data_IF_208208251198
#
_entry.id   IF_208208251198
#
_cell.length_a   1.000
_cell.length_b   1.000
_cell.length_c   1.000
_cell.angle_alpha   90.00
_cell.angle_beta   90.00
_cell.angle_gamma   90.00
#
_symmetry.space_group_name_H-M   'P 1'
#
loop_
_entity.id
_entity.type
_entity.pdbx_description
1 polymer ?
#
# COMPACT_ATOMS: atom_id res chain seq x y z
N UNK A 1 -8.26 18.60 -7.18
CA UNK A 1 -8.14 18.88 -8.23
C UNK A 1 -7.97 17.00 -8.76
N UNK A 2 -7.22 16.33 -8.14
CA UNK A 2 -6.90 14.90 -8.56
C UNK A 2 -8.63 14.35 -8.08
N UNK A 3 -8.99 14.40 -7.19
CA UNK A 3 -10.40 14.37 -6.83
C UNK A 3 -11.03 14.27 -8.20
N UNK A 4 -11.62 15.36 -8.58
CA UNK A 4 -12.60 15.92 -9.78
C UNK A 4 -11.81 15.02 -11.12
N UNK A 5 -10.40 14.37 -11.25
CA UNK A 5 -9.81 13.66 -11.81
C UNK A 5 -10.59 12.47 -12.24
N UNK A 6 -10.46 11.63 -11.07
CA UNK A 6 -11.10 10.69 -10.57
C UNK A 6 -12.33 10.38 -10.51
N UNK A 7 -13.19 11.50 -10.03
CA UNK A 7 -14.91 11.34 -10.44
C UNK A 7 -14.60 11.55 -12.62
N UNK A 8 -14.07 12.16 -12.87
CA UNK A 8 -14.60 12.53 -14.53
C UNK A 8 -13.79 11.20 -15.40
N UNK A 9 -12.88 10.63 -15.02
CA UNK A 9 -12.17 9.46 -15.81
C UNK A 9 -13.14 8.45 -15.38
N UNK A 10 -13.90 8.08 -14.17
CA UNK A 10 -14.47 6.87 -13.56
C UNK A 10 -15.87 7.37 -14.53
N UNK A 11 -16.75 8.33 -14.66
CA UNK A 11 -17.71 8.51 -15.48
C UNK A 11 -17.26 8.52 -17.10
N UNK A 12 -16.33 8.52 -17.09
CA UNK A 12 -16.12 8.80 -18.68
C UNK A 12 -15.68 7.27 -19.42
N UNK A 13 -14.99 6.70 -18.58
CA UNK A 13 -14.25 5.51 -19.36
C UNK A 13 -14.29 4.38 -17.99
N UNK A 14 -15.77 4.25 -17.95
CA UNK A 14 -16.24 3.19 -16.86
C UNK A 14 -15.50 1.91 -17.34
N UNK A 15 -15.18 1.06 -18.43
CA UNK A 15 -14.28 -0.02 -18.35
C UNK A 15 -12.32 -0.20 -18.45
N UNK A 16 -12.31 1.43 -17.94
CA UNK A 16 -10.70 1.35 -18.27
C UNK A 16 -10.36 1.19 -16.27
N UNK A 17 -9.31 0.14 -15.90
CA UNK A 17 -8.69 0.07 -14.78
C UNK A 17 -8.02 1.58 -14.40
N UNK A 18 -8.34 2.41 -12.78
CA UNK A 18 -7.73 3.46 -12.86
C UNK A 18 -7.03 2.89 -11.30
N UNK A 19 -5.77 2.72 -11.35
CA UNK A 19 -5.17 2.41 -10.16
C UNK A 19 -3.97 3.74 -9.64
N UNK A 20 -4.12 4.20 -8.64
CA UNK A 20 -3.16 5.26 -8.13
C UNK A 20 -2.09 4.69 -7.47
N UNK A 21 -1.33 5.42 -7.22
CA UNK A 21 0.11 5.78 -6.51
C UNK A 21 -0.04 6.87 -5.40
N UNK A 22 -0.37 6.67 -4.29
CA UNK A 22 -1.17 7.32 -3.31
C UNK A 22 -0.39 7.60 -2.20
N UNK A 23 0.79 8.75 -1.89
CA UNK A 23 1.28 9.08 -0.49
C UNK A 23 0.30 9.81 0.21
N UNK A 24 0.79 9.16 1.38
CA UNK A 24 0.03 9.68 2.82
C UNK A 24 0.75 10.47 3.12
N UNK A 25 -0.10 11.65 4.07
CA UNK A 25 0.83 12.44 4.38
C UNK A 25 1.78 12.02 6.06
N UNK A 26 2.43 12.31 6.85
CA UNK A 26 2.77 11.83 7.74
C UNK A 26 1.66 12.58 9.02
N UNK A 27 1.09 10.90 9.45
CA UNK A 27 0.23 11.08 10.53
C UNK A 27 0.61 11.46 11.77
N UNK A 28 2.10 10.66 12.32
CA UNK A 28 2.19 11.05 13.72
C UNK A 28 2.91 12.24 14.08
N UNK A 29 3.38 13.19 12.84
CA UNK A 29 3.86 14.55 13.36
C UNK A 29 2.81 15.27 12.80
N UNK A 30 2.90 17.07 14.22
CA UNK A 30 2.25 17.73 13.66
C UNK A 30 2.84 18.75 12.33
N UNK A 31 1.44 18.54 11.51
CA UNK A 31 1.61 18.40 9.88
C UNK A 31 1.73 20.18 9.96
N UNK A 32 2.75 21.02 9.30
CA UNK A 32 2.62 22.26 8.96
C UNK A 32 1.53 23.14 8.40
N UNK A 33 0.83 21.80 7.70
CA UNK A 33 -0.74 22.53 6.99
C UNK A 33 -1.31 21.75 8.00
N UNK A 34 -1.98 22.67 8.75
CA UNK A 34 -3.45 22.46 9.83
C UNK A 34 -4.39 21.99 9.14
N UNK A 35 -4.86 22.44 7.78
CA UNK A 35 -6.01 21.84 6.75
C UNK A 35 -6.12 20.67 6.61
N UNK A 36 -4.66 20.04 6.82
CA UNK A 36 -4.30 18.29 6.42
C UNK A 36 -5.47 17.30 6.25
N UNK A 37 -5.88 17.34 7.76
CA UNK A 37 -7.17 15.79 7.47
C UNK A 37 -7.85 16.23 6.88
N UNK A 38 -8.86 17.42 6.35
CA UNK A 38 -10.19 17.45 5.53
C UNK A 38 -9.64 17.76 4.89
N UNK A 39 -8.47 17.68 3.69
CA UNK A 39 -8.06 17.39 2.50
C UNK A 39 -7.83 16.16 2.00
N UNK A 40 -6.99 15.61 3.23
CA UNK A 40 -7.20 13.90 2.91
C UNK A 40 -8.25 13.11 3.35
N UNK A 41 -9.18 13.36 3.64
CA UNK A 41 -10.55 13.04 3.91
C UNK A 41 -11.41 12.92 2.25
N UNK A 42 -11.51 14.06 2.01
CA UNK A 42 -12.27 14.37 0.92
C UNK A 42 -11.32 13.77 -0.47
N UNK A 43 -10.28 13.80 -0.58
CA UNK A 43 -9.25 12.79 -1.03
C UNK A 43 -9.47 11.56 -0.89
N UNK A 44 -9.75 10.94 0.25
CA UNK A 44 -10.39 9.60 0.25
C UNK A 44 -11.73 9.00 0.10
N UNK A 45 -12.15 9.72 0.08
CA UNK A 45 -13.59 9.10 -0.08
C UNK A 45 -13.57 8.99 -1.59
N UNK A 46 -13.17 9.62 -2.87
CA UNK A 46 -12.69 9.54 -4.09
C UNK A 46 -11.86 8.27 -4.56
N UNK A 47 -11.28 8.27 -3.24
CA UNK A 47 -10.32 7.15 -3.55
C UNK A 47 -11.11 5.52 -3.61
N UNK A 48 -11.75 5.22 -2.87
CA UNK A 48 -12.52 4.35 -2.13
C UNK A 48 -13.81 4.09 -3.21
N UNK A 49 -14.01 5.49 -3.54
CA UNK A 49 -15.26 5.38 -4.78
C UNK A 49 -14.57 4.76 -5.99
N UNK A 50 -13.78 5.75 -6.88
CA UNK A 50 -13.43 5.92 -7.75
C UNK A 50 -11.88 5.07 -8.11
N UNK A 51 -11.30 4.62 -7.94
CA UNK A 51 -10.24 3.85 -7.95
C UNK A 51 -10.20 2.12 -8.06
N UNK A 52 -9.57 1.87 -8.89
CA UNK A 52 -9.86 0.21 -8.50
C UNK A 52 -9.02 -0.14 -8.14
N UNK A 53 -7.42 0.65 -7.69
CA UNK A 53 -6.57 0.00 -6.61
C UNK A 53 -5.96 1.37 -6.12
N UNK A 54 -5.55 0.93 -5.24
CA UNK A 54 -4.49 2.38 -4.48
C UNK A 54 -3.54 2.03 -3.53
N UNK A 55 -2.42 1.66 -4.37
CA UNK A 55 -1.11 1.89 -3.78
C UNK A 55 -0.66 3.09 -2.72
N UNK A 56 -0.96 2.44 -1.74
CA UNK A 56 -0.49 3.07 -0.44
C UNK A 56 1.25 3.37 0.16
N UNK A 57 1.46 4.66 -0.03
CA UNK A 57 3.12 5.06 0.07
C UNK A 57 2.98 5.93 1.38
N UNK A 58 3.51 5.68 2.61
CA UNK A 58 3.42 5.98 3.63
C UNK A 58 4.54 6.63 4.22
N UNK A 59 4.66 8.55 4.29
CA UNK A 59 6.10 9.29 3.91
C UNK A 59 6.47 8.78 5.64
N UNK A 60 5.36 8.85 6.68
CA UNK A 60 6.19 7.96 7.98
C UNK A 60 7.10 7.30 7.98
N UNK A 61 6.35 5.90 7.53
CA UNK A 61 7.13 4.99 7.17
C UNK A 61 8.36 4.79 6.46
N UNK A 62 8.06 5.38 5.35
CA UNK A 62 9.44 5.72 4.00
C UNK A 62 10.59 6.58 5.47
N UNK A 63 10.07 7.64 5.60
CA UNK A 63 11.18 8.49 6.66
C UNK A 63 12.06 7.18 7.70
N UNK A 64 10.75 6.42 8.60
CA UNK A 64 11.59 5.86 9.55
C UNK A 64 12.73 4.61 8.47
N UNK A 65 11.64 4.38 7.37
CA UNK A 65 12.97 3.20 6.52
C UNK A 65 14.45 4.09 6.39
N UNK A 66 14.52 4.90 5.70
CA UNK A 66 15.15 6.14 5.48
C UNK A 66 16.35 6.43 6.39
N UNK A 67 15.57 6.76 7.75
CA UNK A 67 16.48 6.91 9.03
C UNK A 67 17.37 5.62 9.64
N UNK A 68 16.50 4.48 9.72
CA UNK A 68 16.77 3.25 10.67
C UNK A 68 17.81 2.31 9.37
N UNK A 69 17.37 2.41 7.99
CA UNK A 69 17.83 1.30 7.34
C UNK A 69 19.02 1.82 6.76
N UNK A 70 18.61 3.13 5.68
CA UNK A 70 19.88 3.55 5.23
C UNK A 70 20.75 4.73 5.53
N UNK A 71 20.31 4.91 7.53
CA UNK A 71 21.57 5.68 7.67
C UNK A 71 21.10 6.75 7.67
N UNK A 72 20.58 7.75 6.94
CA UNK A 72 20.15 9.08 6.59
C UNK A 72 19.77 9.44 7.39
N UNK A 73 20.64 10.37 8.25
CA UNK A 73 19.76 11.26 9.47
C UNK A 73 18.76 12.34 9.46
N UNK A 74 18.97 13.05 8.14
CA UNK A 74 17.44 13.72 7.68
C UNK A 74 17.08 13.53 6.03
N UNK A 75 16.68 12.27 6.19
CA UNK A 75 16.29 11.86 4.80
C UNK A 75 15.61 12.87 4.01
N UNK A 76 15.57 13.71 2.96
CA UNK A 76 15.33 14.56 1.74
C UNK A 76 14.53 13.95 0.66
N UNK A 77 13.65 15.15 0.29
CA UNK A 77 12.55 14.43 -0.30
C UNK A 77 12.95 13.57 -1.79
N UNK A 78 14.32 13.81 -2.01
CA UNK A 78 14.76 13.29 -3.61
C UNK A 78 15.12 11.78 -3.13
N UNK A 79 15.70 11.91 -1.48
CA UNK A 79 16.12 10.45 -1.50
C UNK A 79 14.42 9.46 -0.96
N UNK A 80 13.52 9.91 -0.44
CA UNK A 80 12.46 9.40 -0.51
C UNK A 80 11.99 9.36 -1.59
N UNK A 81 11.84 10.15 -2.74
CA UNK A 81 11.39 10.06 -4.08
C UNK A 81 12.29 8.49 -4.76
N UNK A 82 13.67 8.79 -4.45
CA UNK A 82 14.23 7.61 -5.20
C UNK A 82 13.51 5.93 -4.30
N UNK A 83 13.20 5.72 -3.00
CA UNK A 83 12.31 4.91 -2.57
C UNK A 83 11.32 4.44 -3.77
N UNK A 84 10.21 5.55 -3.68
CA UNK A 84 9.02 5.65 -4.35
C UNK A 84 9.37 4.71 -5.84
N UNK A 85 10.47 6.14 -6.71
CA UNK A 85 10.42 5.84 -7.90
C UNK A 85 10.93 4.00 -8.19
N UNK A 86 11.75 3.82 -7.00
CA UNK A 86 12.15 2.50 -7.01
C UNK A 86 10.62 1.72 -7.24
N UNK A 87 9.83 1.60 -6.07
CA UNK A 87 8.47 0.94 -5.78
C UNK A 87 7.55 0.87 -7.56
N UNK A 88 7.72 1.94 -7.93
CA UNK A 88 6.82 2.11 -8.86
C UNK A 88 7.15 1.36 -10.30
N UNK A 89 8.60 1.64 -10.17
CA UNK A 89 9.71 0.37 -11.27
C UNK A 89 8.79 -1.03 -10.97
N UNK A 90 9.41 -1.23 -9.70
CA UNK A 90 8.98 -2.89 -9.75
C UNK A 90 7.88 -3.85 -10.01
N UNK A 91 6.74 -2.60 -9.33
CA UNK A 91 5.37 -2.71 -9.73
C UNK A 91 5.27 -2.97 -10.53
N UNK A 92 5.45 -2.30 -11.76
CA UNK A 92 5.17 -2.53 -13.32
C UNK A 92 5.73 -3.16 -13.83
N UNK A 93 7.07 -4.05 -13.64
CA UNK A 93 8.18 -4.75 -14.10
C UNK A 93 7.52 -5.92 -15.16
N UNK A 94 6.59 -6.79 -14.51
CA UNK A 94 5.47 -8.05 -15.26
C UNK A 94 4.74 -7.37 -16.31
N UNK A 95 4.50 -5.38 -16.66
CA UNK A 95 4.32 -5.18 -17.79
C UNK A 95 4.74 -4.61 -18.25
N UNK A 96 6.39 -4.63 -18.03
CA UNK A 96 7.07 -3.66 -19.03
C UNK A 96 8.56 -4.78 -19.89
N UNK A 97 8.23 -5.92 -18.97
CA UNK A 97 9.09 -6.96 -19.02
C UNK A 97 8.12 -8.16 -19.86
N UNK A 98 8.73 -9.02 -20.74
CA UNK A 98 7.87 -10.00 -20.95
C UNK A 98 8.44 -11.37 -19.64
N UNK A 99 7.28 -11.52 -19.04
CA UNK A 99 6.90 -12.51 -18.13
C UNK A 99 5.91 -13.66 -18.63
N UNK A 100 5.76 -14.83 -17.67
CA UNK A 100 5.18 -15.87 -18.28
C UNK A 100 3.98 -15.50 -17.75
N UNK A 101 3.72 -14.95 -17.01
CA UNK A 101 2.06 -15.08 -15.74
C UNK A 101 2.10 -13.52 -15.29
N UNK A 102 0.58 -13.16 -15.29
CA UNK A 102 0.79 -11.72 -15.38
C UNK A 102 0.99 -10.33 -15.80
N UNK A 103 0.61 -10.48 -17.19
CA UNK A 103 1.40 -9.61 -18.17
C UNK A 103 0.62 -8.29 -18.28
N UNK A 104 -0.75 -8.14 -17.84
CA UNK A 104 -1.33 -7.33 -17.71
C UNK A 104 -2.15 -6.73 -16.23
N UNK A 105 -2.41 -5.51 -16.40
CA UNK A 105 -3.18 -4.72 -15.11
C UNK A 105 -4.15 -5.72 -14.43
N UNK A 106 -4.78 -5.97 -15.32
CA UNK A 106 -5.93 -6.88 -14.99
C UNK A 106 -5.88 -8.41 -14.19
N UNK A 107 -4.97 -9.24 -14.56
CA UNK A 107 -4.29 -10.47 -14.01
C UNK A 107 -3.35 -9.54 -12.88
N UNK A 108 -2.94 -8.91 -12.70
CA UNK A 108 -1.84 -8.17 -11.35
C UNK A 108 -2.96 -7.86 -10.11
N UNK A 109 -4.37 -7.13 -10.41
CA UNK A 109 -4.79 -6.76 -9.61
C UNK A 109 -6.36 -7.67 -9.57
N UNK A 110 -6.45 -8.44 -9.78
CA UNK A 110 -7.73 -9.56 -9.87
C UNK A 110 -7.61 -10.52 -8.21
N UNK A 111 -6.41 -10.77 -8.51
CA UNK A 111 -6.43 -11.68 -7.33
C UNK A 111 -5.79 -11.13 -6.10
N UNK A 112 -5.52 -9.81 -6.21
CA UNK A 112 -4.92 -8.89 -5.02
C UNK A 112 -6.35 -8.16 -5.04
N UNK A 113 -7.44 -8.13 -5.48
CA UNK A 113 -8.36 -7.43 -4.65
C UNK A 113 -9.33 -7.75 -4.93
N UNK A 114 -9.92 -9.21 -3.77
CA UNK A 114 -11.34 -10.39 -4.08
C UNK A 114 -12.47 -9.38 -4.23
N UNK A 115 -12.74 -8.66 -2.93
CA UNK A 115 -13.59 -7.09 -2.71
C UNK A 115 -13.32 -5.95 -3.48
N UNK A 116 -14.03 -5.72 -4.34
CA UNK A 116 -13.38 -4.12 -4.86
C UNK A 116 -13.12 -2.93 -3.88
N UNK A 117 -14.17 -2.73 -2.76
CA UNK A 117 -13.90 -1.65 -2.05
C UNK A 117 -12.68 -1.91 -0.81
N UNK A 118 -12.07 -3.15 -0.84
CA UNK A 118 -10.88 -3.37 0.22
C UNK A 118 -9.51 -3.45 -0.79
N UNK A 119 -9.47 -2.03 -1.74
CA UNK A 119 -8.05 -1.95 -2.53
C UNK A 119 -7.25 -0.97 -2.20
N UNK A 120 -6.87 -1.03 -1.20
CA UNK A 120 -5.45 -0.53 -0.64
C UNK A 120 -4.48 -1.73 -0.61
N UNK A 121 -3.76 -1.40 -1.13
CA UNK A 121 -2.20 -2.10 -0.94
C UNK A 121 -1.38 -1.59 -0.34
N UNK A 122 -0.61 -2.44 0.98
CA UNK A 122 0.27 -1.99 1.23
C UNK A 122 1.45 -2.61 0.66
N UNK A 123 3.20 -1.53 0.38
CA UNK A 123 3.98 -2.10 0.14
C UNK A 123 5.67 -2.55 1.05
N UNK A 124 5.73 -3.72 0.65
CA UNK A 124 7.21 -4.02 1.18
C UNK A 124 7.97 -4.28 0.07
N UNK A 125 9.11 -3.82 0.80
CA UNK A 125 10.68 -3.83 -0.12
C UNK A 125 11.82 -4.40 0.53
N UNK A 126 12.71 -5.34 -0.84
CA UNK A 126 13.52 -5.88 0.05
C UNK A 126 14.68 -6.33 -1.20
N UNK A 127 15.79 -6.07 -0.98
CA UNK A 127 16.50 -5.27 -0.15
C UNK A 127 16.74 -3.79 0.33
N UNK A 128 16.45 -3.37 1.62
CA UNK A 128 16.52 -2.20 1.95
C UNK A 128 18.29 -1.79 2.84
N UNK A 129 19.57 -1.62 1.62
CA UNK A 129 20.53 -1.48 2.19
C UNK A 129 21.19 -0.56 1.42
N UNK A 130 21.78 0.25 1.84
CA UNK A 130 22.79 1.41 0.84
C UNK A 130 23.62 0.53 0.14
N UNK A 131 24.46 0.88 -1.25
CA UNK A 131 25.35 0.13 -1.98
C UNK A 131 26.70 0.11 -0.88
N UNK A 132 26.45 0.94 0.38
CA UNK A 132 28.05 0.69 0.96
C UNK A 132 28.42 -0.58 1.93
N UNK A 133 27.34 -0.91 2.22
CA UNK A 133 27.23 -2.12 3.11
C UNK A 133 27.71 -3.10 1.95
N UNK A 134 29.36 -3.61 2.14
CA UNK A 134 29.78 -4.95 1.74
C UNK A 134 29.45 -6.18 2.75
N UNK A 135 28.16 -6.04 2.92
CA UNK A 135 27.37 -7.51 3.36
C UNK A 135 27.61 -8.55 2.38
N UNK A 136 28.83 -9.60 3.29
CA UNK A 136 29.23 -10.69 2.73
C UNK A 136 28.30 -11.74 2.14
N UNK A 137 28.24 -11.40 0.99
CA UNK A 137 27.82 -12.59 -0.12
C UNK A 137 27.02 -13.76 0.24
N UNK A 138 26.40 -13.78 1.04
CA UNK A 138 25.59 -15.05 1.69
C UNK A 138 24.68 -14.66 0.46
N UNK A 139 24.66 -16.03 -0.45
CA UNK A 139 23.54 -16.52 -1.51
C UNK A 139 22.34 -15.97 -0.57
N UNK A 140 21.30 -15.17 -0.96
CA UNK A 140 20.46 -14.59 -1.08
C UNK A 140 19.04 -15.46 -1.85
N UNK A 141 18.59 -16.25 -0.59
CA UNK A 141 17.69 -17.59 -1.60
C UNK A 141 16.22 -16.61 -1.68
N UNK A 142 15.29 -17.26 -2.37
CA UNK A 142 14.24 -17.11 -2.78
C UNK A 142 13.32 -17.15 -1.65
N UNK A 143 13.67 -17.97 -0.41
CA UNK A 143 12.94 -17.93 0.41
C UNK A 143 13.43 -16.93 1.41
N UNK A 144 14.34 -16.61 1.83
CA UNK A 144 15.11 -15.64 2.23
C UNK A 144 14.16 -14.03 2.26
N UNK A 145 14.34 -13.90 0.80
CA UNK A 145 13.43 -12.74 0.02
C UNK A 145 12.36 -12.60 0.77
N UNK A 146 11.77 -13.82 0.29
CA UNK A 146 9.87 -13.68 0.75
C UNK A 146 9.91 -13.89 2.20
N UNK A 147 10.59 -14.32 2.78
CA UNK A 147 10.84 -14.15 4.59
C UNK A 147 10.84 -12.66 4.98
N UNK A 148 11.39 -11.94 4.18
CA UNK A 148 12.08 -10.86 4.62
C UNK A 148 11.13 -10.32 3.84
N UNK A 149 10.17 -9.92 3.13
CA UNK A 149 8.98 -9.11 2.79
C UNK A 149 8.31 -9.06 3.89
N UNK A 150 7.30 -10.31 4.19
CA UNK A 150 6.49 -10.88 5.26
C UNK A 150 7.11 -9.77 6.91
N UNK A 151 8.30 -9.78 6.79
CA UNK A 151 8.18 -8.53 8.34
C UNK A 151 7.85 -7.37 8.16
N UNK A 152 7.18 -6.92 9.08
CA UNK A 152 7.00 -6.01 9.43
C UNK A 152 7.83 -4.54 9.41
N UNK A 153 8.81 -4.38 9.68
CA UNK A 153 10.38 -4.05 9.33
C UNK A 153 10.19 -3.44 7.67
N UNK A 154 9.92 -4.46 6.98
CA UNK A 154 10.45 -4.22 5.64
C UNK A 154 8.56 -3.77 4.64
N UNK A 155 7.54 -3.40 5.81
CA UNK A 155 6.87 -2.55 5.11
C UNK A 155 7.07 -1.10 5.20
N UNK A 156 6.40 -1.16 3.89
CA UNK A 156 6.20 0.94 3.90
C UNK A 156 5.50 1.43 4.44
N UNK A 157 4.67 1.07 5.10
CA UNK A 157 3.18 1.70 5.82
C UNK A 157 3.48 1.45 7.25
N UNK A 158 3.09 2.40 7.82
CA UNK A 158 3.07 2.71 9.44
C UNK A 158 2.11 2.01 9.97
N UNK A 159 1.58 0.93 10.62
CA UNK A 159 0.18 0.14 11.02
C UNK A 159 0.52 0.42 12.62
N UNK A 160 -0.47 0.28 13.42
CA UNK A 160 -0.36 -0.13 14.67
C UNK A 160 -0.05 -1.26 14.63
N UNK A 161 0.94 -1.84 15.89
CA UNK A 161 1.28 -3.10 16.02
C UNK A 161 -0.11 -3.14 16.43
N UNK A 162 -0.86 -5.11 16.22
CA UNK A 162 -1.70 -5.86 16.37
C UNK A 162 -1.99 -5.81 17.78
N UNK A 163 -3.07 -4.90 18.82
CA UNK A 163 -3.21 -4.44 19.77
C UNK A 163 -4.71 -5.47 20.16
N UNK A 164 -4.66 -6.54 19.68
CA UNK A 164 -5.99 -7.60 19.68
C UNK A 164 -7.50 -7.61 18.69
N UNK A 165 -6.52 -6.77 17.49
CA UNK A 165 -7.88 -7.34 16.52
C UNK A 165 -6.93 -7.50 15.62
N UNK A 166 -7.29 -9.36 15.05
CA UNK A 166 -7.22 -10.25 14.48
C UNK A 166 -6.68 -9.70 12.94
N UNK A 167 -5.47 -9.16 12.49
CA UNK A 167 -5.62 -8.57 11.54
C UNK A 167 -4.77 -9.66 10.33
N UNK A 168 -5.74 -9.83 9.52
CA UNK A 168 -5.36 -10.85 7.98
C UNK A 168 -4.52 -10.24 6.87
N UNK A 169 -4.11 -11.08 6.08
CA UNK A 169 -3.97 -10.89 4.51
C UNK A 169 -4.93 -11.30 4.08
N UNK A 170 -5.75 -10.64 3.19
CA UNK A 170 -6.38 -10.73 2.51
C UNK A 170 -5.95 -11.57 1.06
N UNK A 171 -4.64 -11.00 0.55
CA UNK A 171 -3.90 -11.53 -0.25
C UNK A 171 -2.67 -10.87 -0.41
N UNK A 172 -1.73 -11.75 -1.36
CA UNK A 172 0.04 -11.43 -1.39
C UNK A 172 -0.03 -11.62 -2.72
N UNK A 173 0.91 -10.63 -3.64
CA UNK A 173 1.42 -10.59 -4.24
C UNK A 173 3.23 -10.32 -4.04
N UNK A 174 3.73 -11.34 -4.67
CA UNK A 174 5.48 -11.32 -4.30
C UNK A 174 5.47 -11.03 -5.98
N UNK A 175 6.54 -9.87 -6.20
CA UNK A 175 7.09 -10.11 -7.57
C UNK A 175 8.92 -9.67 -7.18
N UNK A 176 9.27 -10.65 -8.06
CA UNK A 176 10.88 -11.59 -7.50
C UNK A 176 11.55 -10.99 -8.67
N UNK A 177 12.25 -10.26 -8.26
CA UNK A 177 13.43 -9.88 -9.83
C UNK A 177 14.53 -10.24 -9.40
N UNK A 178 15.17 -10.79 -10.35
CA UNK A 178 16.66 -11.70 -10.41
C UNK A 178 16.58 -12.84 -11.10
N UNK A 179 17.76 -13.49 -11.44
CA UNK A 179 18.38 -14.98 -11.82
C UNK A 179 17.38 -16.03 -10.27
N UNK A 180 16.35 -15.98 -10.91
CA UNK A 180 15.51 -17.43 -9.69
C UNK A 180 14.95 -18.76 -10.33
N UNK A 181 14.99 -19.87 -9.89
CA UNK A 181 14.70 -21.05 -10.69
C UNK A 181 13.74 -21.06 -9.99
N UNK A 182 12.36 -21.48 -11.07
CA UNK A 182 11.21 -21.25 -10.64
C UNK A 182 10.90 -22.41 -9.44
N UNK A 183 11.71 -23.66 -9.42
CA UNK A 183 11.40 -24.96 -8.45
C UNK A 183 11.65 -24.44 -7.05
N UNK A 184 12.47 -23.38 -6.97
CA UNK A 184 12.56 -22.73 -5.34
C UNK A 184 11.60 -21.74 -5.34
N UNK A 185 10.57 -21.49 -6.29
CA UNK A 185 9.41 -20.58 -5.77
C UNK A 185 8.62 -21.20 -4.77
N UNK A 186 8.10 -22.45 -5.65
CA UNK A 186 7.15 -23.20 -5.14
C UNK A 186 7.65 -23.52 -3.53
N UNK A 187 8.68 -24.43 -3.39
CA UNK A 187 9.47 -25.07 -2.44
C UNK A 187 9.29 -23.64 -0.84
N UNK A 188 9.39 -22.41 -1.73
CA UNK A 188 9.08 -21.30 -0.69
C UNK A 188 7.83 -20.82 -0.56
N UNK A 189 7.08 -21.19 -1.24
CA UNK A 189 5.61 -21.03 -1.05
C UNK A 189 4.99 -21.75 -0.01
N UNK A 190 5.81 -23.15 -0.30
CA UNK A 190 5.34 -24.30 0.82
C UNK A 190 5.65 -24.20 2.36
N UNK A 191 6.95 -23.59 2.08
CA UNK A 191 7.33 -23.69 3.60
C UNK A 191 6.89 -22.18 4.62
N UNK A 192 6.50 -21.29 3.86
CA UNK A 192 6.08 -20.35 4.24
C UNK A 192 3.67 -20.50 4.88
N UNK A 193 3.28 -21.32 4.07
CA UNK A 193 1.95 -21.66 4.53
C UNK A 193 2.35 -22.90 5.47
N UNK A 194 3.27 -23.50 5.62
CA UNK A 194 3.74 -25.07 6.61
C UNK A 194 3.91 -23.80 7.68
N UNK A 195 4.61 -22.93 7.90
CA UNK A 195 5.27 -22.22 9.15
C UNK A 195 4.27 -21.32 9.69
N UNK A 196 2.39 -20.83 8.90
CA UNK A 196 1.79 -20.41 9.38
C UNK A 196 2.62 -18.95 9.39
N UNK A 197 3.31 -18.29 8.54
CA UNK A 197 4.19 -17.02 8.82
C UNK A 197 3.09 -15.63 8.52
N UNK A 198 2.37 -15.64 7.61
CA UNK A 198 0.81 -14.96 7.11
C UNK A 198 -0.37 -15.73 7.84
N UNK A 199 -0.78 -14.75 8.76
CA UNK A 199 -2.30 -15.57 8.91
C UNK A 199 -2.94 -14.94 7.55
N UNK A 200 -4.31 -15.49 7.05
CA UNK A 200 -5.08 -15.09 6.17
C UNK A 200 -6.67 -15.12 6.89
N UNK A 201 -7.30 -14.58 5.72
CA UNK A 201 -8.50 -14.48 5.91
C UNK A 201 -9.52 -15.66 6.32
N UNK A 202 -10.32 -16.09 6.91
CA UNK A 202 -10.67 -17.22 7.45
C UNK A 202 -11.85 -17.78 6.48
N UNK A 203 -12.55 -16.61 5.73
CA UNK A 203 -13.61 -17.12 4.67
C UNK A 203 -13.12 -17.36 3.68
N UNK A 204 -12.15 -17.33 2.89
CA UNK A 204 -11.29 -17.78 1.73
C UNK A 204 -10.04 -18.30 1.91
N UNK A 205 -9.63 -19.41 0.69
CA UNK A 205 -8.21 -19.73 0.65
C UNK A 205 -7.10 -18.55 0.62
N UNK A 206 -6.05 -18.80 1.13
CA UNK A 206 -4.43 -18.03 1.22
C UNK A 206 -4.45 -17.69 0.28
N UNK A 207 -3.97 -16.65 -0.57
CA UNK A 207 -3.89 -16.32 -2.23
C UNK A 207 -2.40 -15.60 -1.67
N UNK A 208 -1.55 -16.20 -2.27
CA UNK A 208 -0.07 -15.47 -2.26
C UNK A 208 0.38 -16.13 -3.31
N UNK A 209 0.68 -15.06 -4.13
CA UNK A 209 0.95 -14.71 -5.53
C UNK A 209 2.71 -14.35 -6.03
N UNK A 210 3.31 -14.93 -6.93
CA UNK A 210 4.60 -14.72 -7.03
C UNK A 210 5.06 -14.49 -8.68
N UNK A 211 5.24 -13.40 -9.12
CA UNK A 211 5.27 -12.88 -10.14
C UNK A 211 6.66 -12.88 -10.07
N UNK A 212 7.68 -13.90 -11.62
CA UNK A 212 9.13 -13.29 -11.83
C UNK A 212 9.39 -12.38 -12.94
N UNK A 213 10.25 -11.75 -12.43
CA UNK A 213 10.66 -10.61 -13.55
C UNK A 213 12.30 -10.42 -13.46
N UNK A 214 13.14 -10.67 -14.58
CA UNK A 214 14.19 -10.60 -15.18
C UNK A 214 14.04 -9.03 -14.53
N UNK A 215 15.92 -8.56 -13.78
CA UNK A 215 16.34 -6.87 -14.02
C UNK A 215 16.69 -6.57 -15.46
N UNK A 216 16.96 -5.08 -15.39
CA UNK A 216 17.65 -4.75 -16.77
C UNK A 216 18.78 -4.92 -17.16
N UNK A 217 19.37 -5.38 -17.77
CA UNK A 217 20.77 -5.51 -18.31
C UNK A 217 21.52 -4.44 -17.93
N UNK A 218 20.91 -2.87 -18.28
CA UNK A 218 21.49 -1.89 -18.35
C UNK A 218 21.53 -1.01 -16.80
N UNK A 219 20.88 -1.55 -16.20
CA UNK A 219 21.04 -1.38 -14.49
C UNK A 219 21.99 -2.02 -13.47
N UNK A 220 23.34 -1.82 -13.63
CA UNK A 220 24.45 -2.75 -12.28
C UNK A 220 23.51 -2.56 -10.99
N UNK A 221 23.11 -3.47 -10.47
CA UNK A 221 22.85 -3.50 -8.88
C UNK A 221 23.70 -4.47 -7.73
N UNK A 222 24.24 -3.93 -7.12
CA UNK A 222 25.02 -5.14 -5.85
C UNK A 222 24.16 -6.35 -6.00
N UNK A 223 22.89 -6.41 -5.25
CA UNK A 223 21.80 -7.28 -5.39
C UNK A 223 21.59 -8.02 -6.10
N UNK A 224 22.02 -9.44 -6.35
CA UNK A 224 21.43 -10.49 -7.57
C UNK A 224 19.94 -10.78 -7.65
N UNK A 225 19.20 -10.75 -6.13
CA UNK A 225 17.92 -11.07 -6.04
C UNK A 225 17.31 -9.65 -5.05
N UNK A 226 16.31 -9.34 -6.06
CA UNK A 226 15.03 -8.60 -4.90
C UNK A 226 14.01 -8.14 -5.27
N UNK A 227 13.06 -8.29 -4.21
CA UNK A 227 11.33 -8.51 -4.66
C UNK A 227 10.76 -7.18 -3.77
N UNK A 228 9.81 -7.10 -4.31
CA UNK A 228 8.47 -6.01 -3.83
C UNK A 228 7.42 -7.03 -3.54
N UNK A 229 6.41 -6.76 -2.69
CA UNK A 229 5.44 -7.45 -1.79
C UNK A 229 4.48 -5.69 -1.74
N UNK A 230 3.17 -6.57 -2.46
CA UNK A 230 2.21 -6.05 -2.98
C UNK A 230 0.90 -6.72 -1.48
N UNK A 231 0.52 -6.21 -0.84
CA UNK A 231 0.06 -6.65 0.38
C UNK A 231 -1.42 -5.80 0.43
N UNK A 232 -2.50 -7.00 0.28
CA UNK A 232 -3.87 -6.57 0.73
C UNK A 232 -4.12 -6.88 2.32
N UNK A 233 -3.94 -5.96 3.08
CA UNK A 233 -3.76 -6.43 4.74
C UNK A 233 -4.90 -5.53 5.49
N UNK A 234 -5.62 -6.09 6.24
CA UNK A 234 -6.64 -5.60 7.09
C UNK A 234 -6.27 -4.41 7.53
N UNK A 235 -4.90 -4.45 8.34
CA UNK A 235 -4.21 -3.33 9.49
C UNK A 235 -3.97 -1.74 9.00
N UNK A 236 -4.79 -2.01 7.21
CA UNK A 236 -4.81 -0.79 6.53
C UNK A 236 -5.94 0.05 7.06
N UNK A 237 -6.99 -0.37 7.60
CA UNK A 237 -7.97 0.30 8.82
C UNK A 237 -7.24 1.49 9.99
N UNK A 238 -6.61 0.83 10.36
CA UNK A 238 -5.81 1.74 11.52
C UNK A 238 -5.45 3.18 10.67
N UNK A 239 -4.66 3.37 9.44
CA UNK A 239 -4.02 4.94 9.16
C UNK A 239 -5.70 5.16 8.39
N UNK A 240 -6.67 4.79 8.00
CA UNK A 240 -8.07 5.53 8.18
C UNK A 240 -8.61 6.12 9.77
N UNK A 241 -8.73 4.93 10.56
CA UNK A 241 -8.58 5.78 11.65
C UNK A 241 -8.51 6.84 12.67
N UNK A 242 -6.73 6.78 12.18
CA UNK A 242 -5.69 8.22 12.38
C UNK A 242 -6.24 8.86 11.68
N UNK A 243 -7.04 9.10 10.18
CA UNK A 243 -7.20 9.80 9.61
C UNK A 243 -8.90 10.63 9.97
N UNK A 244 -9.59 9.46 10.48
CA UNK A 244 -10.91 9.88 11.39
C UNK A 244 -10.69 10.64 12.37
N UNK A 245 -10.14 10.26 13.00
CA UNK A 245 -9.79 10.49 14.53
C UNK A 245 -8.92 12.04 14.51
N UNK A 246 -8.45 12.18 13.68
CA UNK A 246 -7.89 13.88 12.75
C UNK A 246 -8.71 14.97 12.50
N UNK A 247 -9.15 14.61 11.50
CA UNK A 247 -10.70 14.83 11.09
C UNK A 247 -11.66 15.57 12.22
N UNK A 248 -12.13 14.15 12.95
CA UNK A 248 -13.19 14.58 14.08
C UNK A 248 -12.69 15.45 15.41
N UNK A 249 -10.92 15.67 15.62
CA UNK A 249 -10.98 16.88 16.43
C UNK A 249 -11.11 18.21 15.67
N UNK A 250 -10.56 18.08 14.51
CA UNK A 250 -11.21 19.69 13.88
C UNK A 250 -12.47 19.74 13.55
N UNK A 251 -13.51 18.91 13.21
CA UNK A 251 -14.45 18.98 12.93
C UNK A 251 -15.60 19.59 14.28
N UNK A 252 -14.84 19.11 15.46
CA UNK A 252 -15.37 19.45 16.83
C UNK A 252 -15.35 20.75 16.88
N UNK A 253 -14.62 21.51 16.66
CA UNK A 253 -13.94 22.67 17.04
C UNK A 253 -14.28 23.62 16.09
N UNK A 254 -14.85 22.77 14.97
CA UNK A 254 -15.15 23.69 13.57
C UNK A 254 -13.93 24.99 12.83
N UNK A 255 -13.08 24.19 13.38
CA UNK A 255 -11.61 24.80 13.06
C UNK A 255 -11.14 24.67 11.91
N UNK A 256 -10.71 25.86 11.21
CA UNK A 256 -9.88 25.97 9.81
C UNK A 256 -10.92 25.98 8.33
N UNK A 257 -12.75 26.07 9.01
CA UNK A 257 -13.39 25.71 7.88
C UNK A 257 -13.93 26.81 7.01
N UNK A 258 -13.84 28.41 7.47
CA UNK A 258 -13.80 29.36 6.90
C UNK A 258 -13.05 29.65 5.24
N UNK A 259 -12.04 29.10 4.73
CA UNK A 259 -11.50 28.94 3.78
C UNK A 259 -12.54 27.53 2.97
N UNK A 260 -12.67 26.75 3.28
CA UNK A 260 -13.44 25.73 2.46
C UNK A 260 -15.12 26.41 1.77
N UNK A 261 -15.49 27.42 3.48
CA UNK A 261 -17.02 28.08 2.88
C UNK A 261 -16.78 28.88 1.99
N UNK A 262 -16.04 29.07 1.64
CA UNK A 262 -15.48 30.60 0.42
C UNK A 262 -15.38 29.38 -1.11
N UNK A 263 -15.27 28.80 -1.35
CA UNK A 263 -15.44 27.49 -2.49
C UNK A 263 -16.63 26.77 -2.84
N UNK A 264 -17.44 26.79 -3.91
CA UNK A 264 -18.95 26.52 -4.77
C UNK A 264 -19.27 25.27 -3.78
N UNK A 265 -18.59 24.05 -3.50
CA UNK A 265 -18.99 23.07 -3.03
C UNK A 265 -19.24 22.97 -1.51
N UNK A 266 -19.33 24.28 -0.67
CA UNK A 266 -19.06 24.37 0.69
C UNK A 266 -19.58 25.42 1.09
N UNK A 267 -20.29 26.10 -0.21
CA UNK A 267 -21.06 27.76 0.35
C UNK A 267 -22.49 27.58 0.77
N UNK A 268 -23.03 26.25 0.78
CA UNK A 268 -24.49 26.36 1.06
C UNK A 268 -24.29 25.42 2.57
N UNK A 269 -23.53 24.31 2.40
CA UNK A 269 -23.38 23.65 2.94
C UNK A 269 -22.30 22.90 3.62
N UNK A 270 -21.61 22.17 4.35
CA UNK A 270 -20.58 21.16 4.45
C UNK A 270 -20.55 19.71 4.46
N UNK A 271 -22.24 19.51 4.17
CA UNK A 271 -22.16 17.91 3.69
C UNK A 271 -21.59 17.31 2.84
N UNK A 272 -20.81 17.26 2.21
CA UNK A 272 -19.60 16.34 1.37
C UNK A 272 -18.66 16.22 2.00
N UNK A 273 -18.26 17.35 3.72
CA UNK A 273 -17.32 16.70 4.49
C UNK A 273 -17.98 15.18 5.11
N UNK A 274 -19.28 15.38 6.18
CA UNK A 274 -20.02 14.32 6.63
C UNK A 274 -20.23 13.50 5.78
N UNK A 275 -20.34 13.40 4.59
CA UNK A 275 -20.60 12.41 3.42
C UNK A 275 -19.28 11.54 3.28
N UNK A 276 -18.01 12.24 3.29
CA UNK A 276 -16.87 11.56 3.36
C UNK A 276 -16.33 10.95 4.31
N UNK A 277 -16.66 11.13 5.71
CA UNK A 277 -16.41 10.79 6.69
C UNK A 277 -17.27 9.36 7.25
N UNK A 278 -18.77 9.23 6.52
CA UNK A 278 -19.20 8.56 6.44
C UNK A 278 -18.89 7.55 5.38
N UNK A 279 -18.29 7.52 4.36
CA UNK A 279 -17.79 6.38 3.22
C UNK A 279 -16.39 6.09 4.24
N UNK A 280 -15.99 6.90 4.82
CA UNK A 280 -14.30 5.99 5.37
C UNK A 280 -14.44 5.55 6.50
N UNK A 281 -15.70 5.73 6.99
CA UNK A 281 -16.28 4.64 8.45
C UNK A 281 -16.83 3.69 8.02
N UNK A 282 -17.12 3.58 6.74
CA UNK A 282 -18.28 2.14 6.32
C UNK A 282 -16.87 1.75 5.98
N UNK A 283 -15.92 1.67 5.33
CA UNK A 283 -14.50 1.47 4.67
C UNK A 283 -13.87 0.82 5.82
N UNK A 284 -13.71 1.06 7.12
CA UNK A 284 -13.19 0.62 8.32
C UNK A 284 -13.52 -0.56 9.00
N UNK A 285 -15.07 -0.10 8.82
CA UNK A 285 -15.54 -1.52 9.33
C UNK A 285 -15.82 -2.13 8.12
N UNK A 286 -15.74 -2.21 7.24
CA UNK A 286 -16.01 -3.23 5.98
C UNK A 286 -14.66 -4.10 6.41
N UNK A 287 -13.53 -3.63 6.80
CA UNK A 287 -12.23 -4.12 6.95
C UNK A 287 -12.20 -4.83 8.17
N UNK A 288 -12.82 -4.33 9.35
CA UNK A 288 -12.91 -4.99 10.77
C UNK A 288 -14.13 -6.26 10.33
N UNK A 289 -14.96 -6.45 9.39
CA UNK A 289 -15.60 -7.16 9.07
C UNK A 289 -15.06 -8.26 8.50
N UNK A 290 -13.90 -7.84 7.74
CA UNK A 290 -13.34 -9.10 6.63
C UNK A 290 -12.23 -9.98 7.59
N UNK A 291 -12.25 -9.26 8.19
CA UNK A 291 -11.34 -10.36 9.59
C UNK A 291 -12.19 -11.59 10.38
N UNK A 292 -13.62 -11.47 10.10
CA UNK A 292 -14.51 -12.70 10.67
C UNK A 292 -14.66 -13.39 10.21
N UNK A 293 -15.03 -14.78 10.36
CA UNK A 293 -15.31 -15.67 9.65
C UNK A 293 -16.69 -15.88 8.51
N UNK A 294 -17.57 -15.08 9.24
CA UNK A 294 -19.10 -14.55 9.03
C UNK A 294 -19.15 -13.56 7.48
N UNK A 295 -17.95 -12.61 6.78
CA UNK A 295 -18.27 -11.83 6.19
C UNK A 295 -18.99 -12.10 4.71
N UNK A 296 -18.59 -13.58 4.51
CA UNK A 296 -19.25 -14.02 3.34
C UNK A 296 -20.52 -14.64 3.23
N UNK A 297 -21.13 -15.01 4.34
CA UNK A 297 -22.39 -15.20 4.41
C UNK A 297 -23.51 -14.30 4.55
#
# INVERSE_FOLDING_TARGET
MGSNILEKLSDRFPKKLVQTYSVFPNLDEISDVVVQPYNSLLTLKRLTESADSVVVLDNTALNTIAADRLKIQNPTFTQINSLVSTIMSVSTTTLRYPSYMNNDLMGLLAPLIPTPRLHFLMTGYTPLSTDTDEVNIRKTTVLDVMRRLLQPKNMMVSTAPDRGSQHCYISILNIIQGEVDPTQVHKSLQRIRERKMAQFIPWGPASIQVALSRKSPYVSTAHRVSGLMLANHTNISSLFDRALNQYDKLRKREAFLDQFRKEDMFKDNLDELDSSREVLQDLVDEYISATKEDYCN
#
